data_IF_792533491566
#
_entry.id   IF_792533491566
#
_cell.length_a   1.000
_cell.length_b   1.000
_cell.length_c   1.000
_cell.angle_alpha   90.00
_cell.angle_beta   90.00
_cell.angle_gamma   90.00
#
_symmetry.space_group_name_H-M   'P 1'
#
loop_
_entity.id
_entity.type
_entity.pdbx_description
1 polymer ?
#
# COMPACT_ATOMS: atom_id res chain seq x y z
N UNK A 1 9.99 -30.34 -20.26
CA UNK A 1 10.51 -28.80 -19.40
C UNK A 1 10.73 -27.92 -20.20
N UNK A 2 10.13 -27.52 -21.70
CA UNK A 2 10.65 -26.56 -22.80
C UNK A 2 9.58 -25.89 -22.91
N UNK A 3 8.12 -26.37 -22.70
CA UNK A 3 7.07 -25.62 -23.07
C UNK A 3 6.67 -24.44 -22.10
N UNK A 4 7.33 -24.14 -21.05
CA UNK A 4 7.07 -22.83 -20.05
C UNK A 4 7.81 -22.03 -20.60
N UNK A 5 9.16 -21.80 -20.40
CA UNK A 5 9.72 -20.62 -20.97
C UNK A 5 9.08 -19.76 -21.96
N UNK A 6 8.33 -20.37 -23.21
CA UNK A 6 7.64 -19.79 -24.31
C UNK A 6 6.45 -18.93 -23.78
N UNK A 7 5.48 -19.52 -22.26
CA UNK A 7 4.13 -18.63 -22.15
C UNK A 7 5.12 -17.56 -20.81
N UNK A 8 6.10 -17.61 -20.24
CA UNK A 8 6.27 -16.61 -19.23
C UNK A 8 6.83 -15.28 -20.11
N UNK A 9 7.44 -15.77 -21.23
CA UNK A 9 8.01 -14.87 -22.01
C UNK A 9 6.93 -13.79 -22.87
N UNK A 10 5.86 -14.73 -23.15
CA UNK A 10 4.97 -14.00 -24.32
C UNK A 10 4.09 -13.23 -23.04
N UNK A 11 3.79 -13.72 -22.04
CA UNK A 11 2.94 -12.74 -20.90
C UNK A 11 3.76 -11.62 -20.70
N UNK A 12 5.16 -11.27 -20.56
CA UNK A 12 5.84 -10.26 -20.77
C UNK A 12 5.90 -9.27 -21.67
N UNK A 13 5.93 -9.99 -23.04
CA UNK A 13 6.10 -9.74 -24.22
C UNK A 13 4.60 -9.06 -24.52
N UNK A 14 3.09 -9.31 -23.92
CA UNK A 14 1.90 -9.39 -23.82
C UNK A 14 1.66 -7.82 -22.99
N UNK A 15 1.95 -7.76 -21.59
CA UNK A 15 2.51 -6.87 -21.25
C UNK A 15 3.36 -5.41 -21.32
N UNK A 16 4.30 -5.78 -22.38
CA UNK A 16 5.45 -5.06 -23.24
C UNK A 16 4.31 -4.49 -24.29
N UNK A 17 3.44 -5.13 -24.91
CA UNK A 17 2.63 -4.52 -26.03
C UNK A 17 1.18 -3.47 -25.75
N UNK A 18 0.93 -3.64 -24.95
CA UNK A 18 0.15 -2.68 -24.34
C UNK A 18 0.41 -1.67 -24.10
N UNK A 19 1.45 -0.92 -24.21
CA UNK A 19 2.44 0.32 -24.03
C UNK A 19 3.45 0.96 -25.15
N UNK A 20 2.34 1.00 -25.96
CA UNK A 20 3.21 1.65 -27.55
C UNK A 20 2.31 2.93 -28.40
N UNK A 21 1.08 3.26 -27.83
CA UNK A 21 0.95 4.19 -28.12
C UNK A 21 1.31 5.87 -27.42
N UNK A 22 2.05 6.55 -28.40
CA UNK A 22 2.69 7.96 -27.97
C UNK A 22 2.29 8.61 -26.70
N UNK A 23 0.79 8.81 -26.94
CA UNK A 23 0.07 9.38 -26.67
C UNK A 23 -0.09 9.30 -24.66
N UNK A 24 0.60 8.28 -24.14
CA UNK A 24 0.26 7.50 -22.45
C UNK A 24 1.73 8.21 -22.32
N UNK A 25 3.01 8.43 -22.82
CA UNK A 25 4.02 8.73 -21.81
C UNK A 25 3.92 9.51 -21.12
N UNK A 26 3.30 9.97 -20.62
CA UNK A 26 2.95 10.92 -19.55
C UNK A 26 2.85 10.51 -18.44
N UNK A 27 2.02 8.97 -18.33
CA UNK A 27 1.42 8.42 -17.32
C UNK A 27 2.04 7.55 -17.08
N UNK A 28 3.43 6.75 -17.05
CA UNK A 28 3.98 5.96 -16.82
C UNK A 28 4.86 6.47 -15.74
N UNK A 29 5.00 5.96 -14.54
CA UNK A 29 6.03 5.85 -13.25
C UNK A 29 7.04 4.83 -13.48
N UNK A 30 7.23 4.16 -14.22
CA UNK A 30 8.22 3.54 -14.93
C UNK A 30 8.38 1.58 -14.79
N UNK A 31 9.37 1.29 -15.04
CA UNK A 31 9.86 -0.20 -14.55
C UNK A 31 10.38 -0.19 -13.43
N UNK A 32 9.65 -1.19 -12.47
CA UNK A 32 10.68 -1.77 -11.27
C UNK A 32 11.20 -2.85 -11.53
N UNK A 33 12.55 -3.25 -10.86
CA UNK A 33 13.18 -3.99 -10.18
C UNK A 33 13.24 -3.92 -9.37
N UNK A 34 13.03 -5.45 -8.44
CA UNK A 34 13.03 -5.39 -6.83
C UNK A 34 13.59 -6.86 -6.65
N UNK A 35 14.84 -6.88 -5.44
CA UNK A 35 14.74 -7.97 -4.98
C UNK A 35 14.59 -8.45 -3.21
N UNK A 36 14.27 -9.02 -3.16
CA UNK A 36 12.83 -9.02 -1.49
C UNK A 36 13.55 -10.37 -1.04
N UNK A 37 13.50 -9.96 0.77
CA UNK A 37 13.86 -10.69 1.67
C UNK A 37 12.95 -11.24 2.66
N UNK A 38 12.53 -12.35 3.63
CA UNK A 38 11.93 -12.26 4.11
C UNK A 38 11.53 -13.56 5.16
N UNK A 39 10.02 -13.22 5.73
CA UNK A 39 9.79 -15.16 6.38
C UNK A 39 8.38 -15.15 5.80
N UNK A 40 8.64 -16.56 5.32
CA UNK A 40 6.91 -16.88 4.47
C UNK A 40 6.50 -18.35 5.94
N UNK A 41 5.46 -18.52 6.49
CA UNK A 41 5.50 -19.50 7.31
C UNK A 41 3.95 -20.53 6.12
N UNK A 42 4.07 -21.54 5.98
CA UNK A 42 3.80 -22.44 5.10
C UNK A 42 2.63 -23.33 5.95
N UNK A 43 1.44 -23.48 5.47
CA UNK A 43 0.64 -24.07 6.68
C UNK A 43 -0.04 -25.14 5.38
N UNK A 44 -0.16 -26.40 6.09
CA UNK A 44 -0.29 -27.64 5.37
C UNK A 44 -1.07 -28.79 6.21
N UNK A 45 -2.05 -29.28 5.91
CA UNK A 45 -3.09 -30.32 6.84
C UNK A 45 -2.50 -29.89 8.24
N UNK A 46 -3.04 -28.66 8.49
CA UNK A 46 -3.16 -28.32 10.56
C UNK A 46 -1.41 -27.95 10.98
N UNK A 47 -0.05 -27.99 10.23
CA UNK A 47 1.32 -28.14 10.44
C UNK A 47 1.52 -26.95 9.67
N UNK A 48 2.36 -25.97 10.13
CA UNK A 48 2.88 -25.03 9.85
C UNK A 48 4.34 -24.55 10.06
N UNK A 49 5.49 -24.43 9.14
CA UNK A 49 6.82 -24.16 9.30
C UNK A 49 7.03 -23.16 8.70
N UNK A 50 7.89 -22.10 9.42
CA UNK A 50 8.13 -20.77 9.15
C UNK A 50 9.28 -20.82 8.62
N UNK A 51 10.18 -20.35 7.49
CA UNK A 51 11.40 -20.10 6.60
C UNK A 51 11.76 -18.75 6.65
N UNK A 52 12.73 -18.66 6.58
CA UNK A 52 13.17 -17.27 5.37
C UNK A 52 13.35 -17.71 4.07
N UNK A 53 13.28 -16.86 3.62
CA UNK A 53 13.71 -16.83 2.03
C UNK A 53 13.56 -15.50 0.91
N UNK A 54 14.42 -15.53 0.13
CA UNK A 54 14.31 -14.26 -0.75
C UNK A 54 13.66 -14.70 -2.34
N UNK A 55 13.45 -13.07 -3.12
CA UNK A 55 12.64 -13.48 -4.04
C UNK A 55 13.00 -12.20 -5.00
N UNK A 56 12.85 -12.17 -6.19
CA UNK A 56 12.55 -11.04 -7.18
C UNK A 56 11.07 -10.64 -7.37
N UNK A 57 11.22 -9.14 -7.83
CA UNK A 57 9.97 -8.71 -8.30
C UNK A 57 10.30 -7.95 -9.94
N UNK A 58 9.80 -8.05 -10.88
CA UNK A 58 9.67 -6.83 -11.72
C UNK A 58 8.56 -6.41 -12.34
N UNK A 59 8.38 -4.96 -12.78
CA UNK A 59 6.92 -4.65 -12.71
C UNK A 59 7.02 -3.25 -13.69
N UNK A 60 5.94 -3.04 -14.07
CA UNK A 60 5.26 -1.53 -14.72
C UNK A 60 4.18 -0.49 -14.21
N UNK A 61 4.67 0.21 -13.90
CA UNK A 61 3.92 1.27 -13.32
C UNK A 61 2.93 2.16 -13.78
N UNK A 62 1.94 2.98 -13.97
CA UNK A 62 1.44 4.25 -14.18
C UNK A 62 0.71 4.52 -13.43
N UNK A 63 0.90 6.09 -13.45
CA UNK A 63 0.03 7.13 -12.41
C UNK A 63 -1.20 6.91 -13.53
N UNK A 64 -2.29 7.00 -12.87
CA UNK A 64 -3.86 6.61 -13.43
C UNK A 64 -4.57 8.11 -13.18
N UNK A 65 -3.96 8.65 -12.05
CA UNK A 65 -4.65 10.00 -11.65
C UNK A 65 -3.76 10.51 -10.76
N UNK A 66 -4.01 12.07 -9.93
CA UNK A 66 -2.72 12.56 -9.56
C UNK A 66 -1.93 11.92 -8.52
N UNK A 67 -2.23 11.00 -8.12
CA UNK A 67 -2.08 10.31 -7.10
C UNK A 67 -2.23 8.71 -6.38
N UNK A 68 -2.74 8.07 -7.79
CA UNK A 68 -3.09 6.85 -7.80
C UNK A 68 -1.67 5.94 -9.37
N UNK A 69 -1.75 5.52 -8.39
CA UNK A 69 -0.93 4.09 -9.43
C UNK A 69 -1.45 2.67 -9.68
N UNK A 70 -1.26 2.51 -10.62
CA UNK A 70 -1.99 0.96 -11.80
C UNK A 70 -0.07 0.80 -12.19
N UNK A 71 -0.46 -0.33 -11.71
CA UNK A 71 0.60 -1.58 -12.03
C UNK A 71 0.32 -3.30 -12.51
N UNK A 72 1.32 -3.93 -12.81
CA UNK A 72 1.64 -4.86 -13.00
C UNK A 72 2.59 -5.50 -12.66
N UNK A 73 2.64 -6.58 -12.05
CA UNK A 73 4.45 -7.60 -11.47
C UNK A 73 4.30 -9.21 -12.18
N UNK A 74 5.14 -9.83 -12.13
CA UNK A 74 5.71 -10.70 -11.98
C UNK A 74 6.89 -11.02 -10.96
N UNK A 75 6.38 -11.73 -10.07
CA UNK A 75 7.21 -12.50 -8.84
C UNK A 75 7.70 -13.36 -9.11
N UNK A 76 8.45 -13.52 -8.48
CA UNK A 76 9.73 -14.77 -7.89
C UNK A 76 10.44 -15.25 -6.67
N UNK A 77 9.81 -16.40 -5.74
CA UNK A 77 9.92 -16.31 -4.49
C UNK A 77 11.00 -18.13 -4.30
N UNK A 78 11.60 -17.92 -3.56
CA UNK A 78 11.84 -19.13 -2.54
C UNK A 78 12.13 -19.28 -1.32
N UNK A 79 11.07 -20.09 -0.85
CA UNK A 79 11.62 -20.17 0.67
C UNK A 79 10.62 -21.44 1.29
N UNK A 80 11.81 -22.89 1.39
CA UNK A 80 11.50 -23.88 0.96
C UNK A 80 11.16 -24.38 2.63
N UNK A 81 10.11 -24.44 2.48
CA UNK A 81 9.48 -25.30 3.69
C UNK A 81 8.95 -26.82 3.10
N UNK A 82 9.37 -27.30 5.03
CA UNK A 82 8.75 -28.97 4.75
C UNK A 82 7.66 -29.18 6.29
N UNK A 83 6.42 -29.38 6.06
CA UNK A 83 5.62 -29.99 7.03
C UNK A 83 5.39 -31.03 7.25
N UNK A 84 5.79 -31.45 8.25
CA UNK A 84 5.24 -33.16 9.23
C UNK A 84 3.99 -33.40 9.51
N UNK A 85 3.24 -34.18 9.01
CA UNK A 85 1.32 -34.55 9.63
C UNK A 85 1.98 -35.87 9.83
N UNK A 86 1.51 -36.56 10.95
CA UNK A 86 0.87 -37.82 11.52
C UNK A 86 -0.46 -37.76 11.25
N UNK A 87 -0.36 -38.46 9.92
CA UNK A 87 -2.41 -38.66 9.92
C UNK A 87 -2.65 -39.50 10.38
N UNK A 88 -3.88 -39.89 11.23
CA UNK A 88 -4.65 -40.96 12.23
C UNK A 88 -4.80 -42.37 11.53
N UNK A 89 -4.40 -42.33 10.03
CA UNK A 89 -4.55 -43.48 9.03
C UNK A 89 -3.09 -44.00 8.46
N UNK A 90 -2.38 -44.27 9.93
CA UNK A 90 -1.44 -45.22 9.63
C UNK A 90 0.10 -45.00 9.16
N UNK A 91 0.31 -43.63 8.96
CA UNK A 91 1.27 -43.35 8.51
C UNK A 91 1.61 -42.02 8.88
N UNK A 92 3.23 -41.36 8.13
CA UNK A 92 3.87 -40.26 8.00
C UNK A 92 3.42 -39.60 6.79
N UNK A 93 2.72 -37.80 6.62
CA UNK A 93 2.44 -37.33 5.91
C UNK A 93 3.84 -36.09 5.45
N UNK A 94 4.39 -35.82 4.60
CA UNK A 94 5.56 -35.36 4.38
C UNK A 94 5.15 -34.63 3.83
N UNK A 95 5.18 -33.12 3.62
CA UNK A 95 4.43 -32.19 2.70
C UNK A 95 5.62 -31.12 2.37
N UNK A 96 6.27 -30.79 1.47
CA UNK A 96 7.46 -29.52 1.09
C UNK A 96 6.94 -28.94 0.16
N UNK A 97 6.96 -27.32 0.23
CA UNK A 97 7.12 -26.39 -0.53
C UNK A 97 8.55 -26.02 -0.96
N UNK A 98 8.48 -25.42 -2.59
CA UNK A 98 9.78 -24.99 -3.14
C UNK A 98 9.53 -23.22 -3.37
N UNK A 99 9.36 -23.31 -4.70
CA UNK A 99 9.67 -21.78 -5.36
C UNK A 99 7.71 -21.47 -5.50
N UNK A 100 7.72 -20.53 -5.72
CA UNK A 100 6.26 -19.57 -5.82
C UNK A 100 6.79 -18.60 -7.54
N UNK A 101 6.08 -18.82 -8.71
CA UNK A 101 5.93 -17.93 -9.44
C UNK A 101 4.60 -16.76 -9.15
N UNK A 102 4.78 -15.52 -9.45
CA UNK A 102 3.20 -15.26 -9.61
C UNK A 102 3.07 -14.43 -10.49
N UNK A 103 2.13 -13.97 -10.64
CA UNK A 103 1.54 -12.56 -12.01
C UNK A 103 0.26 -12.13 -10.63
N UNK A 104 0.61 -10.28 -10.62
CA UNK A 104 -0.50 -10.00 -10.32
C UNK A 104 -0.33 -8.32 -10.85
N UNK A 105 -1.48 -7.87 -10.36
CA UNK A 105 -2.03 -6.51 -10.57
C UNK A 105 -1.97 -6.15 -8.93
N UNK A 106 -1.33 -4.62 -9.48
CA UNK A 106 -1.07 -3.37 -8.19
C UNK A 106 -2.05 -2.57 -8.06
N UNK A 107 -2.36 -1.57 -6.84
CA UNK A 107 -3.00 -0.50 -6.99
C UNK A 107 -2.99 0.01 -5.73
N UNK A 108 -2.41 1.51 -5.45
CA UNK A 108 -1.87 2.34 -4.63
C UNK A 108 -2.10 3.46 -5.06
N UNK A 109 -1.76 4.36 -3.44
CA UNK A 109 -1.59 5.84 -3.32
C UNK A 109 -0.76 6.51 -3.24
N UNK A 110 -0.11 7.32 -3.67
CA UNK A 110 1.33 7.98 -2.61
C UNK A 110 0.85 8.83 -1.97
N UNK A 111 0.84 8.95 -0.33
CA UNK A 111 0.55 9.72 0.55
C UNK A 111 1.52 11.00 0.56
N UNK A 112 2.56 11.35 -0.10
CA UNK A 112 3.46 11.99 0.24
C UNK A 112 4.71 12.09 -0.44
N UNK A 113 5.86 12.33 -0.08
CA UNK A 113 7.00 12.49 -0.26
C UNK A 113 7.78 11.65 -0.80
N UNK A 114 6.83 10.51 -1.56
CA UNK A 114 7.43 9.16 -1.75
C UNK A 114 7.59 7.89 -1.52
N UNK A 115 6.19 7.95 -0.73
CA UNK A 115 5.64 7.10 0.16
C UNK A 115 4.09 6.28 -1.00
N UNK A 116 4.33 5.29 -1.16
CA UNK A 116 3.31 4.50 -1.80
C UNK A 116 2.91 3.70 -0.96
N UNK A 117 1.56 3.37 -0.67
CA UNK A 117 0.87 2.41 0.02
C UNK A 117 0.11 1.94 -0.69
N UNK A 118 0.08 0.26 -1.07
CA UNK A 118 -0.68 -0.18 -2.04
C UNK A 118 -1.25 -1.81 -1.54
N UNK A 119 -2.03 -2.40 -2.39
CA UNK A 119 -2.61 -3.55 -2.48
C UNK A 119 -2.61 -4.31 -3.97
N UNK A 120 -2.26 -5.61 -3.66
CA UNK A 120 -2.37 -6.44 -4.49
C UNK A 120 -2.89 -7.44 -4.99
N UNK A 121 -3.24 -8.02 -6.21
CA UNK A 121 -4.02 -9.79 -6.41
C UNK A 121 -3.22 -9.86 -7.67
N UNK A 122 -3.75 -11.48 -7.46
CA UNK A 122 -2.98 -11.83 -8.66
C UNK A 122 -2.87 -13.78 -8.40
N UNK A 123 -2.50 -14.06 -9.25
CA UNK A 123 -2.28 -15.73 -9.60
C UNK A 123 -0.66 -16.39 -9.24
N UNK A 124 -0.52 -17.27 -8.64
CA UNK A 124 0.61 -17.57 -8.36
C UNK A 124 0.41 -19.26 -8.75
N UNK A 125 1.93 -19.64 -8.73
CA UNK A 125 2.30 -21.46 -9.15
C UNK A 125 3.48 -22.16 -8.18
N UNK A 126 2.99 -22.49 -7.02
CA UNK A 126 3.71 -23.05 -6.40
C UNK A 126 4.62 -24.82 -6.34
N UNK A 127 5.61 -24.82 -6.83
CA UNK A 127 5.92 -26.28 -6.34
C UNK A 127 6.04 -26.82 -5.44
N UNK A 128 5.42 -28.04 -4.86
CA UNK A 128 5.43 -28.90 -3.77
C UNK A 128 5.38 -30.16 -3.96
N UNK A 129 5.94 -30.84 -3.10
CA UNK A 129 6.18 -32.41 -2.96
C UNK A 129 4.97 -32.97 -2.20
N UNK A 130 4.25 -34.05 -1.87
CA UNK A 130 4.27 -34.91 -1.37
C UNK A 130 4.28 -36.58 -1.35
N UNK A 131 5.22 -36.68 0.06
CA UNK A 131 5.23 -38.15 0.35
C UNK A 131 4.24 -38.43 1.58
N UNK A 132 4.13 -39.62 1.41
CA UNK A 132 3.35 -40.97 2.40
C UNK A 132 4.33 -41.92 2.72
N UNK A 133 4.43 -42.24 3.80
CA UNK A 133 4.94 -43.36 3.98
C UNK A 133 4.24 -43.77 5.05
N UNK A 134 4.05 -45.24 5.02
CA UNK A 134 3.13 -45.68 5.46
C UNK A 134 4.60 -46.56 7.08
N UNK A 135 3.23 -46.88 7.87
CA UNK A 135 3.66 -47.71 8.90
C UNK A 135 3.59 -49.45 8.52
N UNK A 136 4.36 -49.72 9.08
CA UNK A 136 4.52 -51.45 8.95
C UNK A 136 4.16 -52.14 9.99
N UNK A 137 3.73 -52.88 10.54
CA UNK A 137 3.88 -54.48 11.42
C UNK A 137 5.15 -54.77 11.58
N UNK A 138 5.65 -54.56 12.91
CA UNK A 138 6.84 -54.90 13.41
C UNK A 138 6.46 -56.49 14.37
N UNK A 139 6.96 -57.48 13.60
CA UNK A 139 6.95 -59.17 14.56
C UNK A 139 7.34 -58.62 16.39
N UNK A 140 6.60 -59.34 17.08
CA UNK A 140 6.41 -58.30 18.32
C UNK A 140 5.78 -57.24 19.35
N UNK A 141 4.78 -56.50 17.84
CA UNK A 141 3.84 -55.67 18.43
C UNK A 141 3.80 -54.06 17.99
N UNK A 142 4.93 -53.79 17.50
CA UNK A 142 5.73 -52.37 17.61
C UNK A 142 4.88 -52.06 16.03
N UNK A 143 5.44 -50.65 15.65
CA UNK A 143 5.12 -49.87 14.44
C UNK A 143 6.56 -49.17 13.81
N UNK A 144 7.25 -49.99 12.26
CA UNK A 144 8.04 -49.09 12.03
C UNK A 144 7.63 -48.43 10.63
N UNK A 145 8.45 -47.77 10.16
CA UNK A 145 8.37 -46.72 9.33
C UNK A 145 8.10 -47.70 8.26
N UNK A 146 7.73 -47.76 6.86
CA UNK A 146 7.50 -48.13 6.01
C UNK A 146 8.92 -47.54 4.59
N UNK A 147 9.42 -47.93 3.94
CA UNK A 147 10.17 -47.64 2.32
C UNK A 147 9.27 -47.57 1.37
N UNK A 148 10.07 -47.20 0.54
CA UNK A 148 9.25 -46.93 -1.11
C UNK A 148 8.55 -47.86 -1.54
N UNK A 149 9.21 -49.11 -1.12
CA UNK A 149 8.72 -50.50 -1.86
C UNK A 149 7.30 -50.96 -0.83
N UNK A 150 7.01 -50.72 0.63
CA UNK A 150 6.41 -50.59 1.15
C UNK A 150 4.60 -50.37 0.66
N UNK A 151 3.24 -51.05 0.41
CA UNK A 151 2.11 -50.87 0.04
C UNK A 151 1.40 -49.64 0.74
N UNK A 152 1.36 -48.49 -0.15
CA UNK A 152 0.55 -47.36 0.54
C UNK A 152 1.30 -46.47 0.49
N UNK A 153 2.87 -46.70 0.49
CA UNK A 153 3.96 -45.36 -0.26
C UNK A 153 3.54 -44.95 -1.23
N UNK A 154 3.31 -43.53 -1.67
CA UNK A 154 3.49 -42.04 -2.35
C UNK A 154 3.98 -41.43 -2.44
N UNK A 155 4.78 -40.82 -3.38
CA UNK A 155 5.31 -39.46 -3.67
C UNK A 155 4.87 -38.88 -4.52
N UNK A 156 4.66 -37.79 -5.10
CA UNK A 156 3.77 -37.04 -5.91
C UNK A 156 4.85 -35.08 -6.00
N UNK A 157 4.86 -35.38 -6.71
CA UNK A 157 5.51 -33.72 -7.37
C UNK A 157 5.01 -32.61 -7.77
N UNK A 158 4.23 -32.23 -7.66
CA UNK A 158 3.36 -31.17 -8.46
C UNK A 158 3.62 -29.68 -8.50
N UNK A 159 3.03 -28.98 -9.31
CA UNK A 159 2.80 -27.44 -9.10
C UNK A 159 1.66 -27.36 -8.86
N UNK A 160 1.10 -26.69 -7.90
CA UNK A 160 -0.18 -26.05 -7.55
C UNK A 160 -0.24 -24.61 -7.91
N UNK A 161 -1.48 -24.30 -8.60
CA UNK A 161 -1.70 -23.00 -8.91
C UNK A 161 -2.26 -22.34 -7.81
N UNK A 162 -3.00 -21.20 -7.41
CA UNK A 162 -3.29 -20.29 -6.34
C UNK A 162 -3.88 -18.83 -7.03
N UNK A 163 -4.44 -18.08 -5.92
CA UNK A 163 -4.25 -17.05 -5.98
C UNK A 163 -3.58 -15.98 -4.96
N UNK A 164 -2.89 -15.38 -4.96
CA UNK A 164 -2.18 -14.04 -4.00
C UNK A 164 -3.14 -12.69 -3.91
N UNK A 165 -3.23 -12.36 -2.30
CA UNK A 165 -3.28 -10.83 -2.40
C UNK A 165 -2.39 -10.41 -1.02
N UNK A 166 -2.37 -9.44 -1.20
CA UNK A 166 -1.36 -8.39 0.19
C UNK A 166 -1.15 -6.85 -0.36
N UNK A 167 -0.40 -6.67 0.68
CA UNK A 167 -0.40 -5.05 0.41
C UNK A 167 1.12 -4.82 1.00
N UNK A 168 1.42 -3.59 0.80
CA UNK A 168 2.75 -3.07 1.40
C UNK A 168 2.26 -1.52 1.10
N UNK A 169 3.94 -0.97 1.90
CA UNK A 169 4.01 0.02 1.82
C UNK A 169 5.83 0.28 0.79
N UNK A 170 5.84 1.48 -0.26
CA UNK A 170 7.18 1.88 -1.04
C UNK A 170 7.67 3.13 0.19
N UNK A 171 8.84 3.26 -0.07
CA UNK A 171 9.81 4.25 0.70
C UNK A 171 10.46 4.65 -0.26
N UNK A 172 10.74 5.68 -1.10
CA UNK A 172 11.95 6.26 -2.31
C UNK A 172 12.41 6.99 -1.06
N UNK A 173 13.96 6.57 -1.63
CA UNK A 173 15.23 7.00 -0.36
C UNK A 173 16.16 7.34 -1.58
N UNK A 174 16.46 7.47 -2.82
CA UNK A 174 16.81 8.33 -3.91
C UNK A 174 16.00 8.26 -4.76
N UNK A 175 16.82 9.02 -5.90
CA UNK A 175 16.05 9.34 -7.16
C UNK A 175 15.80 8.20 -7.97
N UNK A 176 15.90 7.01 -7.91
CA UNK A 176 15.68 5.85 -8.80
C UNK A 176 15.45 4.85 -7.87
N UNK A 177 15.59 5.52 -6.49
CA UNK A 177 15.65 3.44 -5.18
C UNK A 177 14.75 3.91 -4.28
N UNK A 178 14.02 2.75 -3.93
CA UNK A 178 12.73 2.51 -3.07
C UNK A 178 13.66 1.46 -1.69
N UNK A 179 12.73 1.31 -1.22
CA UNK A 179 12.70 0.60 0.20
C UNK A 179 11.14 0.11 0.57
N UNK A 180 10.97 -1.13 0.24
CA UNK A 180 9.50 -1.72 0.55
C UNK A 180 9.70 -2.73 1.51
N UNK A 181 8.09 -2.50 2.51
CA UNK A 181 7.51 -3.89 3.57
C UNK A 181 6.27 -4.46 2.59
N UNK A 182 6.20 -5.55 2.59
CA UNK A 182 5.32 -6.44 2.12
C UNK A 182 4.64 -7.38 2.83
N UNK A 183 3.28 -7.38 2.96
CA UNK A 183 2.63 -8.88 3.23
C UNK A 183 1.95 -9.80 2.48
N UNK A 184 2.31 -10.60 2.09
CA UNK A 184 0.88 -11.33 1.53
C UNK A 184 0.45 -12.50 1.74
N UNK A 185 -0.37 -12.97 1.40
CA UNK A 185 -1.30 -14.38 1.54
C UNK A 185 -1.05 -15.03 0.23
N UNK A 186 -0.99 -16.14 0.29
CA UNK A 186 -1.13 -17.30 -1.06
C UNK A 186 -1.96 -18.58 -0.60
N UNK A 187 -2.95 -18.30 -1.17
CA UNK A 187 -3.96 -20.02 -1.45
C UNK A 187 -3.95 -20.28 -2.90
N UNK A 188 -3.20 -21.81 -2.28
CA UNK A 188 -3.27 -22.93 -3.48
C UNK A 188 -4.57 -23.90 -3.16
N UNK A 189 -4.90 -24.22 -5.05
CA UNK A 189 -5.66 -25.46 -4.97
C UNK A 189 -5.85 -26.88 -4.26
N UNK A 190 -4.83 -26.94 -3.71
CA UNK A 190 -5.08 -28.28 -2.21
C UNK A 190 -5.11 -27.84 -1.10
N UNK A 191 -5.64 -26.61 -1.07
CA UNK A 191 -6.01 -26.16 0.67
C UNK A 191 -4.48 -26.40 1.69
N UNK A 192 -3.39 -25.82 0.71
CA UNK A 192 -2.33 -24.91 1.43
C UNK A 192 -2.10 -23.39 1.03
N UNK A 193 -1.48 -23.14 2.11
CA UNK A 193 -1.14 -21.87 2.16
C UNK A 193 -0.25 -20.80 2.64
N UNK A 194 0.30 -19.81 2.02
CA UNK A 194 1.29 -19.25 2.80
C UNK A 194 0.91 -17.92 3.11
N UNK A 195 1.56 -17.35 4.18
CA UNK A 195 1.92 -15.73 4.87
C UNK A 195 3.14 -15.63 4.55
N UNK A 196 3.58 -14.28 4.08
CA UNK A 196 5.28 -13.99 4.14
C UNK A 196 4.86 -12.67 4.24
N UNK A 197 5.80 -12.41 5.11
CA UNK A 197 6.41 -10.92 5.23
C UNK A 197 7.28 -10.72 4.38
N UNK A 198 7.38 -9.58 3.53
CA UNK A 198 8.89 -9.26 2.80
C UNK A 198 9.50 -8.00 3.32
N UNK A 199 10.80 -7.68 3.59
CA UNK A 199 11.42 -6.47 2.87
C UNK A 199 12.08 -6.23 1.50
N UNK A 200 12.16 -5.22 0.61
CA UNK A 200 12.40 -5.13 -0.52
C UNK A 200 13.31 -3.74 -0.75
N UNK A 201 14.41 -4.02 -1.75
CA UNK A 201 14.82 -2.74 -2.43
C UNK A 201 15.01 -2.77 -3.81
N UNK A 202 14.28 -1.69 -4.42
CA UNK A 202 13.63 -1.86 -5.70
C UNK A 202 14.44 -0.32 -6.13
N UNK A 203 14.47 -0.46 -7.66
CA UNK A 203 14.87 0.55 -8.75
C UNK A 203 13.75 0.64 -9.59
N UNK A 204 14.01 2.21 -9.97
CA UNK A 204 12.32 2.40 -10.66
C UNK A 204 13.46 3.21 -11.86
N UNK A 205 13.06 2.21 -13.49
CA UNK A 205 13.63 2.82 -14.31
C UNK A 205 12.92 3.75 -15.44
N UNK A 206 13.15 4.59 -16.15
CA UNK A 206 12.39 5.37 -16.84
C UNK A 206 10.92 6.11 -17.13
N UNK A 207 11.25 6.41 -15.54
CA UNK A 207 9.63 7.27 -15.36
C UNK A 207 10.41 8.61 -14.29
N UNK A 208 10.05 10.10 -14.61
CA UNK A 208 10.25 11.04 -13.83
C UNK A 208 9.05 10.99 -13.21
N UNK A 209 9.44 10.90 -11.61
CA UNK A 209 8.22 11.19 -11.18
C UNK A 209 7.64 12.84 -11.25
N UNK A 210 6.19 13.12 -11.31
CA UNK A 210 5.54 14.07 -11.53
C UNK A 210 5.86 14.77 -9.84
N UNK A 211 6.75 15.65 -10.22
CA UNK A 211 7.29 16.89 -9.08
C UNK A 211 5.92 16.87 -7.97
N UNK A 212 5.76 16.76 -7.10
CA UNK A 212 4.50 17.07 -6.81
C UNK A 212 4.23 18.90 -6.39
N UNK A 213 3.07 19.28 -6.97
CA UNK A 213 3.11 20.67 -6.82
C UNK A 213 3.49 21.38 -5.55
N UNK A 214 4.26 22.62 -5.59
CA UNK A 214 4.40 23.09 -4.74
C UNK A 214 2.83 22.93 -3.69
N UNK A 215 2.92 22.77 -2.45
CA UNK A 215 1.62 23.35 -1.98
C UNK A 215 1.53 24.94 -1.74
N UNK A 216 -0.07 24.93 -2.39
CA UNK A 216 -0.71 26.44 -2.94
C UNK A 216 0.18 27.44 -1.86
N UNK A 217 0.71 28.21 -1.60
CA UNK A 217 1.26 29.37 -0.30
C UNK A 217 0.14 29.37 0.27
N UNK A 218 0.48 28.99 1.83
CA UNK A 218 -0.40 29.76 2.31
C UNK A 218 -1.73 30.59 2.41
N UNK A 219 -2.67 30.89 2.48
CA UNK A 219 -3.35 32.01 2.24
C UNK A 219 -2.99 32.83 2.94
N UNK A 220 -2.73 34.35 2.37
CA UNK A 220 -2.32 35.67 3.28
C UNK A 220 -3.05 35.39 4.53
N UNK A 221 -2.51 35.90 5.98
CA UNK A 221 -3.05 35.91 7.04
C UNK A 221 -4.07 36.85 6.84
N UNK A 222 -5.45 36.80 7.55
CA UNK A 222 -6.55 37.98 6.92
C UNK A 222 -6.08 39.27 7.63
N UNK A 223 -6.67 40.28 7.12
CA UNK A 223 -6.31 41.87 7.26
C UNK A 223 -6.70 41.98 8.93
N UNK A 224 -5.84 42.92 9.52
CA UNK A 224 -6.18 42.59 11.06
C UNK A 224 -7.37 43.39 10.73
N UNK A 225 -8.30 43.14 11.88
CA UNK A 225 -9.97 44.18 12.44
C UNK A 225 -9.35 44.98 12.18
N UNK A 226 -10.59 46.01 11.29
CA UNK A 226 -11.06 47.64 11.02
C UNK A 226 -10.84 47.89 12.72
N UNK A 227 -9.94 49.60 13.20
CA UNK A 227 -10.17 49.87 14.51
C UNK A 227 -11.20 50.09 14.87
N UNK A 228 -12.20 49.84 15.96
CA UNK A 228 -13.44 50.32 16.12
C UNK A 228 -13.40 51.73 16.53
N UNK A 229 -14.19 52.25 15.76
CA UNK A 229 -14.83 53.87 15.78
C UNK A 229 -16.68 53.38 16.64
N UNK A 230 -16.66 55.16 17.29
CA UNK A 230 -17.97 55.28 18.00
C UNK A 230 -18.02 56.65 17.25
N UNK A 231 -19.43 56.85 17.07
CA UNK A 231 -20.17 58.59 16.24
C UNK A 231 -20.71 59.23 17.66
N UNK A 232 -19.76 60.34 17.87
CA UNK A 232 -20.13 61.38 18.63
C UNK A 232 -21.56 61.96 18.46
N UNK A 233 -22.02 62.48 19.78
CA UNK A 233 -23.46 63.39 19.35
C UNK A 233 -23.48 64.41 18.67
N UNK A 234 -21.94 65.13 18.08
CA UNK A 234 -21.74 66.32 17.64
C UNK A 234 -21.57 65.55 16.00
N UNK A 235 -21.93 64.21 15.80
CA UNK A 235 -21.63 63.78 14.49
C UNK A 235 -19.67 63.06 13.94
N UNK A 236 -19.25 63.64 14.38
CA UNK A 236 -17.85 63.01 14.53
C UNK A 236 -17.72 61.44 14.63
N UNK A 237 -16.64 60.91 13.70
CA UNK A 237 -16.50 59.62 13.75
C UNK A 237 -15.34 59.57 14.89
N UNK A 238 -14.96 59.02 15.88
CA UNK A 238 -13.56 58.89 16.88
C UNK A 238 -13.51 57.11 16.91
N UNK A 239 -12.37 57.14 17.33
CA UNK A 239 -11.98 55.59 18.03
C UNK A 239 -12.29 55.30 19.29
N UNK A 240 -13.28 54.23 19.03
CA UNK A 240 -13.80 53.29 20.51
C UNK A 240 -13.42 53.81 21.81
N UNK A 241 -11.79 54.25 21.98
CA UNK A 241 -11.47 54.34 23.28
C UNK A 241 -11.31 55.56 23.36
N UNK A 242 -11.32 56.67 22.89
CA UNK A 242 -11.83 58.08 22.68
C UNK A 242 -13.13 58.99 23.37
N UNK A 243 -12.85 59.81 24.23
CA UNK A 243 -14.26 60.31 25.02
C UNK A 243 -14.42 61.38 23.83
N UNK A 244 -15.91 61.76 24.00
CA UNK A 244 -16.67 62.48 23.29
C UNK A 244 -16.75 64.39 23.21
N UNK A 245 -15.97 65.17 22.92
CA UNK A 245 -16.26 65.91 23.37
C UNK A 245 -17.45 66.95 23.91
N UNK A 246 -17.54 67.41 25.03
CA UNK A 246 -18.90 67.97 26.03
C UNK A 246 -19.37 68.75 25.12
N UNK A 247 -21.14 68.43 24.88
CA UNK A 247 -21.79 69.56 24.18
C UNK A 247 -21.44 71.09 24.55
N UNK A 248 -21.42 72.30 24.15
CA UNK A 248 -22.34 73.24 24.02
C UNK A 248 -22.76 73.83 24.88
N UNK A 249 -22.23 74.86 25.90
CA UNK A 249 -23.23 75.19 26.94
C UNK A 249 -24.53 75.65 26.77
N UNK A 250 -25.74 75.33 27.38
CA UNK A 250 -26.99 76.38 26.77
C UNK A 250 -27.28 78.01 26.61
N UNK A 251 -27.69 78.27 25.54
CA UNK A 251 -27.79 79.72 25.63
C UNK A 251 -28.38 80.40 26.60
N UNK A 252 -27.58 81.37 27.13
CA UNK A 252 -28.62 82.28 28.68
C UNK A 252 -30.05 82.33 27.89
N UNK A 253 -30.79 82.31 29.19
CA UNK A 253 -32.42 82.29 29.25
C UNK A 253 -32.85 83.91 28.97
N UNK A 254 -33.77 84.30 27.75
CA UNK A 254 -33.97 85.58 27.62
C UNK A 254 -34.25 86.37 28.67
N UNK A 255 -34.20 87.65 28.55
CA UNK A 255 -34.55 88.74 29.68
C UNK A 255 -35.59 89.13 29.67
N UNK A 256 -36.52 89.11 30.83
CA UNK A 256 -37.87 89.32 31.03
C UNK A 256 -38.26 90.80 30.47
N UNK A 257 -39.86 90.46 29.62
CA UNK A 257 -40.61 91.97 28.57
C UNK A 257 -40.16 93.06 29.39
N UNK A 258 -40.01 93.87 28.82
CA UNK A 258 -40.16 95.42 29.50
C UNK A 258 -41.56 95.30 29.09
N UNK A 259 -42.06 96.61 30.41
CA UNK A 259 -43.35 96.73 30.54
C UNK A 259 -43.90 97.97 29.61
N UNK A 260 -44.91 97.91 28.79
CA UNK A 260 -45.38 98.62 28.08
C UNK A 260 -46.10 99.90 29.19
N UNK A 261 -45.32 101.23 29.12
CA UNK A 261 -46.32 102.22 29.88
C UNK A 261 -46.33 102.83 28.06
N UNK A 262 -47.88 102.80 28.55
CA UNK A 262 -48.65 104.20 27.93
C UNK A 262 -49.26 105.47 28.49
N UNK A 263 -48.24 106.15 28.41
CA UNK A 263 -49.28 107.68 28.32
C UNK A 263 -49.28 108.19 27.53
N UNK A 264 -50.53 109.18 27.54
CA UNK A 264 -50.99 109.57 26.57
C UNK A 264 -52.45 109.69 26.20
#
# INVERSE_FOLDING_TARGET
MSRLYTGVASAVALALSVTATQANAQGLRGVRVEADTGISSWHSEGASTSKWGWGAAVGLDAYVANNFVLGAEGTFWYAPADNRAVPQSGGIANHKTFQEWGLAARAGVELGTGTLVYGKFGIVRNEQRKEFVPYVPRPGGGLNIGGATTPGYYYDHRNHSGWVAGGGVEQTVASNFYVKAEGRYSRYNNHTHTLTGLLGLGVLFGGARAEAEPLPPPPPPPPPPAPATQTCPDGSVIDATATCPPPPPPPPPPPPPAQRGERG
#
